data_IF_411597191413
#
_entry.id   IF_411597191413
#
_cell.length_a   1.000
_cell.length_b   1.000
_cell.length_c   1.000
_cell.angle_alpha   90.00
_cell.angle_beta   90.00
_cell.angle_gamma   90.00
#
_symmetry.space_group_name_H-M   'P 1'
#
loop_
_entity.id
_entity.type
_entity.pdbx_description
1 polymer ?
#
# COMPACT_ATOMS: atom_id res chain seq x y z
N UNK A 1 21.44 11.29 7.59
CA UNK A 1 22.92 10.65 7.52
C UNK A 1 22.22 9.10 7.01
N UNK A 2 20.82 8.56 7.16
CA UNK A 2 21.14 7.26 6.61
C UNK A 2 20.92 6.72 5.49
N UNK A 3 19.95 7.90 4.72
CA UNK A 3 20.04 7.59 2.83
C UNK A 3 21.57 8.12 2.18
N UNK A 4 21.75 8.65 3.03
CA UNK A 4 23.35 8.84 2.43
C UNK A 4 24.24 7.81 1.86
N UNK A 5 24.28 6.90 3.26
CA UNK A 5 25.02 5.68 3.30
C UNK A 5 24.50 4.99 2.26
N UNK A 6 22.95 4.28 2.72
CA UNK A 6 22.36 3.50 1.62
C UNK A 6 22.41 3.78 -0.18
N UNK A 7 22.28 5.31 -0.16
CA UNK A 7 22.58 4.99 -1.79
C UNK A 7 24.13 4.74 -2.50
N UNK A 8 25.17 4.88 -1.50
CA UNK A 8 26.51 4.44 -1.65
C UNK A 8 26.17 2.88 -1.60
N UNK A 9 25.32 2.16 -1.00
CA UNK A 9 25.38 0.84 -1.55
C UNK A 9 24.30 0.17 -2.52
N UNK A 10 24.67 0.67 -4.02
CA UNK A 10 23.87 0.28 -4.93
C UNK A 10 23.12 0.50 -5.28
N UNK A 11 23.39 1.96 -5.21
CA UNK A 11 22.42 3.26 -6.07
C UNK A 11 23.04 4.01 -6.55
N UNK A 12 23.82 3.56 -7.84
CA UNK A 12 24.65 4.53 -8.17
C UNK A 12 24.09 5.64 -9.27
N UNK A 13 23.14 5.27 -9.97
CA UNK A 13 22.53 5.87 -11.22
C UNK A 13 21.49 6.85 -10.46
N UNK A 14 20.84 6.48 -9.02
CA UNK A 14 19.54 7.15 -8.84
C UNK A 14 19.97 7.98 -7.81
N UNK A 15 21.63 7.89 -7.62
CA UNK A 15 22.69 9.02 -6.65
C UNK A 15 23.26 9.80 -7.84
N UNK A 16 23.75 9.79 -8.72
CA UNK A 16 24.03 10.53 -10.14
C UNK A 16 22.75 11.50 -10.37
N UNK A 17 21.02 11.04 -10.53
CA UNK A 17 20.21 11.63 -10.74
C UNK A 17 19.63 13.01 -9.11
N UNK A 18 20.15 11.86 -8.65
CA UNK A 18 19.74 13.25 -7.36
C UNK A 18 20.87 14.40 -7.20
N UNK A 19 22.35 14.03 -7.43
CA UNK A 19 22.87 14.66 -7.65
C UNK A 19 23.18 15.95 -8.48
N UNK A 20 22.79 15.58 -10.13
CA UNK A 20 22.12 16.48 -10.74
C UNK A 20 21.15 17.23 -10.82
N UNK A 21 19.92 16.76 -9.30
CA UNK A 21 18.94 17.94 -9.07
C UNK A 21 17.41 17.34 -9.75
N UNK A 22 17.75 15.86 -10.61
CA UNK A 22 16.28 15.70 -11.18
C UNK A 22 15.76 14.70 -10.51
N UNK A 23 16.29 14.58 -9.04
CA UNK A 23 15.14 13.69 -8.39
C UNK A 23 15.71 14.43 -6.96
N UNK A 24 14.21 14.73 -6.37
CA UNK A 24 13.92 14.99 -4.84
C UNK A 24 14.03 13.71 -3.71
N UNK A 25 14.82 14.57 -2.48
CA UNK A 25 14.59 14.06 -1.56
C UNK A 25 13.77 12.76 -1.25
N UNK A 26 12.43 13.24 -1.22
CA UNK A 26 11.66 11.92 -1.31
C UNK A 26 11.33 11.26 -2.09
N UNK A 27 11.47 11.03 -3.22
CA UNK A 27 11.86 10.59 -4.06
C UNK A 27 12.87 9.60 -4.16
N UNK A 28 13.84 10.02 -3.46
CA UNK A 28 15.44 8.85 -3.13
C UNK A 28 15.04 8.12 -1.76
N UNK A 29 14.07 8.72 -1.05
CA UNK A 29 13.73 8.05 0.33
C UNK A 29 13.16 7.17 0.10
N UNK A 30 12.08 7.23 -0.73
CA UNK A 30 10.90 6.15 -1.26
C UNK A 30 11.60 5.04 -2.46
N UNK A 31 12.89 5.10 -2.99
CA UNK A 31 13.34 4.18 -3.85
C UNK A 31 14.00 2.99 -2.62
N UNK A 32 15.15 3.67 -1.93
CA UNK A 32 16.23 3.44 -0.79
C UNK A 32 15.12 2.58 0.25
N UNK A 33 13.85 3.06 0.67
CA UNK A 33 12.76 2.24 1.65
C UNK A 33 12.95 1.03 1.33
N UNK A 34 12.06 1.01 -0.87
CA UNK A 34 11.82 0.05 -1.02
C UNK A 34 12.37 -0.95 -1.56
N UNK A 35 14.15 -0.62 -1.66
CA UNK A 35 15.02 -1.68 -1.73
C UNK A 35 16.24 -2.00 -0.55
N UNK A 36 15.33 -1.22 0.86
CA UNK A 36 16.22 -0.80 2.03
C UNK A 36 16.41 -3.01 2.33
N UNK A 37 15.99 -3.68 1.39
CA UNK A 37 16.02 -5.42 2.20
C UNK A 37 16.88 -6.24 1.12
N UNK A 38 17.70 -5.71 -0.16
CA UNK A 38 18.58 -6.05 -1.04
C UNK A 38 19.44 -6.20 -0.54
N UNK A 39 20.29 -6.57 -1.03
CA UNK A 39 21.73 -6.78 -1.07
C UNK A 39 22.66 -5.58 -2.11
N UNK A 40 23.73 -5.65 -1.98
CA UNK A 40 24.24 -4.34 -3.10
C UNK A 40 23.65 -5.01 -4.56
N UNK A 41 24.71 -6.08 -5.15
CA UNK A 41 24.18 -6.83 -6.26
C UNK A 41 22.77 -6.32 -6.52
N UNK A 42 21.91 -6.83 -6.24
CA UNK A 42 20.54 -6.73 -6.02
C UNK A 42 19.94 -5.25 -6.09
N UNK A 43 20.22 -4.37 -5.66
CA UNK A 43 20.75 -2.82 -5.67
C UNK A 43 20.82 -2.38 -6.52
N UNK A 44 21.96 -2.75 -7.06
CA UNK A 44 22.56 -2.16 -8.09
C UNK A 44 21.61 -2.69 -9.57
N UNK A 45 21.12 -3.86 -9.61
CA UNK A 45 20.31 -4.25 -10.43
C UNK A 45 18.57 -3.96 -10.67
N UNK A 46 18.34 -3.53 -9.79
CA UNK A 46 17.20 -2.47 -9.75
C UNK A 46 17.47 -0.92 -9.69
N UNK A 47 18.58 -0.59 -9.64
CA UNK A 47 19.12 0.80 -9.95
C UNK A 47 18.85 0.85 -11.55
N UNK A 48 19.50 0.04 -12.33
CA UNK A 48 19.97 0.09 -13.70
C UNK A 48 18.39 0.01 -14.19
N UNK A 49 17.25 -0.85 -13.93
CA UNK A 49 15.99 -0.45 -14.34
C UNK A 49 15.32 0.21 -14.05
N UNK A 50 15.63 0.93 -13.09
CA UNK A 50 15.16 2.65 -12.62
C UNK A 50 15.69 3.64 -13.87
N UNK A 51 16.77 3.80 -13.99
CA UNK A 51 17.46 4.78 -14.75
C UNK A 51 16.61 4.51 -16.09
N UNK A 52 16.61 3.14 -16.45
CA UNK A 52 16.34 2.88 -18.41
C UNK A 52 14.50 3.00 -17.61
N UNK A 53 14.15 3.04 -17.37
CA UNK A 53 12.88 3.51 -16.90
C UNK A 53 12.37 5.11 -16.83
N UNK A 54 13.42 5.81 -16.53
CA UNK A 54 13.40 7.13 -16.66
C UNK A 54 12.37 7.77 -15.26
N UNK A 55 13.19 7.53 -13.98
CA UNK A 55 12.53 7.07 -12.87
C UNK A 55 12.11 8.82 -12.10
N UNK A 56 13.01 9.55 -12.94
CA UNK A 56 12.85 11.27 -12.83
C UNK A 56 11.89 11.79 -13.09
N UNK A 57 11.08 11.38 -14.02
CA UNK A 57 10.07 11.65 -14.60
C UNK A 57 9.02 11.40 -14.26
N UNK A 58 8.70 10.21 -13.21
CA UNK A 58 7.82 9.28 -12.70
C UNK A 58 7.29 10.08 -11.29
N UNK A 59 6.21 10.24 -10.97
CA UNK A 59 5.52 10.68 -9.44
C UNK A 59 5.84 9.33 -8.41
N UNK A 60 5.76 10.08 -7.24
CA UNK A 60 6.51 9.45 -6.20
C UNK A 60 5.70 7.92 -6.10
N UNK A 61 4.61 7.88 -6.15
CA UNK A 61 3.05 6.85 -6.19
C UNK A 61 3.68 5.79 -7.54
N UNK A 62 3.93 6.16 -8.26
CA UNK A 62 4.52 5.24 -10.11
C UNK A 62 5.74 4.77 -9.55
N UNK A 63 6.91 5.46 -8.56
CA UNK A 63 8.16 5.25 -8.30
C UNK A 63 8.31 4.29 -7.22
N UNK A 64 7.19 4.10 -6.28
CA UNK A 64 7.06 3.60 -5.34
C UNK A 64 6.49 2.01 -5.38
N UNK A 65 5.50 2.17 -6.66
CA UNK A 65 5.34 0.92 -7.16
C UNK A 65 5.75 0.07 -7.80
N UNK A 66 6.73 0.75 -8.91
CA UNK A 66 8.20 0.45 -9.67
C UNK A 66 8.93 -0.08 -8.97
N UNK A 67 9.47 0.81 -7.80
CA UNK A 67 10.33 -0.10 -7.44
C UNK A 67 10.27 -0.75 -6.21
N UNK A 68 9.39 -1.26 -5.77
CA UNK A 68 9.00 -2.57 -5.04
C UNK A 68 8.82 -3.46 -6.56
N UNK A 69 8.23 -3.62 -7.23
CA UNK A 69 7.74 -4.29 -8.42
C UNK A 69 9.48 -4.90 -8.72
N UNK A 70 10.31 -4.03 -8.96
CA UNK A 70 11.45 -4.39 -9.53
C UNK A 70 12.33 -5.07 -8.42
N UNK A 71 11.92 -4.58 -7.06
CA UNK A 71 12.64 -5.50 -5.53
C UNK A 71 12.41 -6.56 -5.71
N UNK A 72 10.81 -6.96 -5.65
CA UNK A 72 10.61 -8.39 -5.56
C UNK A 72 11.33 -9.41 -6.71
N UNK A 73 11.16 -8.74 -7.89
CA UNK A 73 11.93 -9.13 -8.87
C UNK A 73 13.24 -9.80 -9.06
N UNK A 74 14.09 -9.01 -8.20
CA UNK A 74 15.11 -8.90 -8.29
C UNK A 74 15.91 -10.35 -7.22
N UNK A 75 14.56 -10.39 -6.40
CA UNK A 75 15.22 -11.34 -4.80
C UNK A 75 13.48 -11.93 -4.61
N UNK A 76 12.74 -12.73 -5.29
CA UNK A 76 11.58 -13.27 -5.18
C UNK A 76 11.90 -14.48 -3.95
N UNK A 77 12.88 -14.79 -3.65
CA UNK A 77 12.87 -15.52 -2.61
C UNK A 77 12.50 -14.72 -1.04
N UNK A 78 13.47 -13.89 -1.20
CA UNK A 78 13.44 -12.74 -0.34
C UNK A 78 12.44 -12.04 -0.30
N UNK A 79 11.44 -11.68 -1.46
CA UNK A 79 9.96 -11.19 -0.99
C UNK A 79 8.82 -12.62 -0.64
N UNK A 80 9.34 -13.47 -1.01
CA UNK A 80 8.25 -14.66 -0.74
C UNK A 80 8.39 -14.87 1.00
N UNK A 81 9.89 -14.57 1.64
CA UNK A 81 10.18 -15.37 2.82
C UNK A 81 9.18 -13.82 4.27
N UNK A 82 9.41 -12.70 3.67
CA UNK A 82 8.85 -11.19 3.81
C UNK A 82 7.26 -11.66 3.68
N UNK A 83 6.45 -11.65 2.44
CA UNK A 83 5.12 -12.04 2.77
C UNK A 83 4.73 -12.93 3.36
N UNK A 84 5.51 -13.89 3.87
CA UNK A 84 5.26 -15.42 4.80
C UNK A 84 5.17 -14.44 5.98
N UNK A 85 6.22 -14.03 6.67
CA UNK A 85 6.31 -13.13 7.58
C UNK A 85 5.17 -12.10 7.87
N UNK A 86 5.10 -10.93 7.11
CA UNK A 86 4.00 -10.37 7.32
C UNK A 86 2.47 -10.74 7.50
N UNK A 87 2.53 -12.32 7.15
CA UNK A 87 0.93 -12.69 7.67
C UNK A 87 0.94 -13.15 8.80
N UNK A 88 2.02 -12.70 9.58
CA UNK A 88 1.89 -13.10 11.48
C UNK A 88 1.56 -11.49 12.00
N UNK A 89 1.48 -10.47 10.92
CA UNK A 89 1.29 -9.26 11.88
C UNK A 89 -0.07 -9.12 11.25
N UNK A 90 -0.79 -10.16 11.12
CA UNK A 90 -2.55 -9.69 10.88
C UNK A 90 -2.87 -9.06 12.25
N UNK A 91 -3.76 -8.19 12.30
CA UNK A 91 -4.36 -7.67 13.25
C UNK A 91 -5.52 -6.45 13.31
N UNK A 92 -6.45 -6.78 13.85
CA UNK A 92 -7.53 -5.60 13.57
C UNK A 92 -6.77 -4.74 15.06
N UNK A 93 -6.88 -3.39 14.21
CA UNK A 93 -7.16 -2.14 15.70
C UNK A 93 -7.89 -1.22 15.07
N UNK A 94 -8.62 -0.44 16.23
CA UNK A 94 -9.50 0.86 16.82
C UNK A 94 -8.37 2.16 17.13
N UNK A 95 -8.80 2.91 16.32
CA UNK A 95 -8.02 4.35 16.86
C UNK A 95 -9.59 5.37 16.66
N UNK A 96 -9.85 6.31 18.20
CA UNK A 96 -10.66 7.17 17.88
C UNK A 96 -9.89 8.64 16.71
N UNK A 97 -10.72 8.98 16.34
CA UNK A 97 -10.81 10.07 15.03
C UNK A 97 -11.85 11.34 15.52
N UNK A 98 -11.84 12.46 15.36
CA UNK A 98 -12.64 13.43 15.53
C UNK A 98 -14.31 13.43 15.55
N UNK A 99 -15.12 13.67 16.24
CA UNK A 99 -16.23 14.51 15.94
C UNK A 99 -16.88 12.96 16.30
N UNK A 100 -16.56 12.06 17.31
CA UNK A 100 -16.82 10.59 18.15
C UNK A 100 -17.24 9.97 16.95
N UNK A 101 -16.21 9.98 16.09
CA UNK A 101 -15.66 8.74 14.98
C UNK A 101 -14.86 7.66 15.50
N UNK A 102 -14.50 6.81 14.87
CA UNK A 102 -13.28 6.04 15.56
C UNK A 102 -12.84 5.05 14.03
N UNK A 103 -11.81 5.19 13.28
CA UNK A 103 -11.08 3.85 12.32
C UNK A 103 -10.88 2.72 13.27
N UNK A 104 -12.07 1.99 12.44
CA UNK A 104 -11.68 0.59 12.14
C UNK A 104 -10.58 -0.04 11.19
N UNK A 105 -9.49 -0.49 11.56
CA UNK A 105 -8.23 -0.68 10.37
C UNK A 105 -8.03 -2.79 10.33
N UNK A 106 -8.41 -2.88 9.96
CA UNK A 106 -8.21 -4.41 9.21
C UNK A 106 -6.45 -4.85 8.25
N UNK A 107 -5.51 -5.16 8.64
CA UNK A 107 -4.16 -4.91 8.45
C UNK A 107 -4.05 -6.55 8.11
N UNK A 108 -4.69 -7.40 6.76
CA UNK A 108 -4.39 -8.05 6.34
C UNK A 108 -3.83 -8.64 5.11
N UNK A 109 -3.61 -10.14 4.55
CA UNK A 109 -3.10 -10.27 3.05
C UNK A 109 -3.82 -9.56 2.37
N UNK A 110 -3.37 -9.61 1.04
CA UNK A 110 -4.11 -8.76 0.14
C UNK A 110 -5.59 -9.43 -0.45
N UNK A 111 -5.21 -10.91 -0.36
CA UNK A 111 -6.55 -11.28 -0.93
C UNK A 111 -7.14 -11.32 0.13
N UNK A 112 -7.44 -11.43 1.25
CA UNK A 112 -8.66 -11.29 2.56
C UNK A 112 -8.87 -10.27 2.68
N UNK A 113 -7.93 -9.25 2.48
CA UNK A 113 -8.72 -7.95 2.48
C UNK A 113 -9.51 -7.19 1.22
N UNK A 114 -9.18 -8.02 0.12
CA UNK A 114 -9.75 -7.99 -1.39
C UNK A 114 -11.13 -8.75 -1.06
N UNK A 115 -11.38 -9.79 -0.31
CA UNK A 115 -12.15 -10.25 -0.42
C UNK A 115 -13.39 -10.05 0.28
N UNK A 116 -12.62 -9.26 1.70
CA UNK A 116 -13.57 -8.46 2.57
C UNK A 116 -14.11 -7.46 1.96
N UNK A 117 -13.26 -6.82 1.42
CA UNK A 117 -13.80 -5.12 0.62
C UNK A 117 -15.10 -6.03 -0.23
N UNK A 118 -14.77 -6.46 -1.12
CA UNK A 118 -15.86 -6.99 -2.62
C UNK A 118 -16.88 -7.82 -1.71
N UNK A 119 -16.95 -8.09 -0.71
CA UNK A 119 -18.12 -8.69 -0.19
C UNK A 119 -18.99 -7.81 0.21
N UNK A 120 -18.27 -6.56 0.95
CA UNK A 120 -18.73 -5.67 1.64
C UNK A 120 -19.59 -4.64 0.25
N UNK A 121 -18.81 -4.60 -0.55
CA UNK A 121 -19.49 -3.24 -2.10
C UNK A 121 -20.89 -4.54 -2.47
N UNK A 122 -20.29 -5.69 -3.05
CA UNK A 122 -21.56 -6.29 -3.52
C UNK A 122 -22.61 -6.13 -2.74
N UNK A 123 -22.74 -6.61 -1.23
CA UNK A 123 -23.56 -6.25 -0.21
C UNK A 123 -24.89 -5.35 -0.46
N UNK A 124 -23.44 -4.01 -0.78
CA UNK A 124 -24.28 -2.69 -0.40
C UNK A 124 -24.95 -2.11 -2.46
N UNK A 125 -24.15 -2.81 -3.52
CA UNK A 125 -24.76 -2.84 -4.80
C UNK A 125 -26.21 -3.51 -4.59
N UNK A 126 -26.10 -4.80 -4.07
CA UNK A 126 -27.57 -5.56 -4.09
C UNK A 126 -28.61 -4.80 -3.20
N UNK A 127 -28.17 -3.87 -2.31
CA UNK A 127 -29.20 -2.83 -1.65
C UNK A 127 -29.65 -1.68 -2.38
N UNK A 128 -28.60 -1.28 -3.20
CA UNK A 128 -29.42 -0.27 -4.21
C UNK A 128 -30.11 -0.71 -5.26
N UNK A 129 -30.16 -1.86 -5.67
CA UNK A 129 -31.16 -2.37 -6.40
C UNK A 129 -32.47 -2.68 -6.12
N UNK A 130 -32.88 -2.33 -4.72
CA UNK A 130 -33.80 -2.07 -3.94
C UNK A 130 -35.17 -0.75 -4.52
N UNK A 131 -35.94 -1.52 -4.69
CA UNK A 131 -37.38 -0.22 -5.49
C UNK A 131 -37.39 1.01 -4.51
N UNK A 132 -36.80 0.88 -2.69
CA UNK A 132 -37.09 1.73 -2.30
C UNK A 132 -35.96 2.71 -2.68
N UNK A 133 -36.22 3.84 -2.37
CA UNK A 133 -34.75 5.06 -2.86
C UNK A 133 -34.15 4.95 -1.43
N UNK A 134 -32.54 4.58 -1.50
CA UNK A 134 -31.58 4.76 -0.62
C UNK A 134 -31.31 5.74 -0.36
N UNK A 135 -31.54 6.36 0.80
CA UNK A 135 -30.83 8.10 1.72
C UNK A 135 -30.01 8.25 1.82
N UNK A 136 -29.08 6.89 1.78
CA UNK A 136 -27.89 7.04 2.24
C UNK A 136 -27.01 6.87 1.03
N UNK A 137 -25.45 7.82 1.57
CA UNK A 137 -24.35 7.43 0.14
C UNK A 137 -23.77 6.05 0.30
N UNK A 138 -23.36 5.59 -0.64
CA UNK A 138 -22.83 3.68 -0.85
C UNK A 138 -21.97 3.76 -0.23
N UNK A 139 -21.28 4.77 0.66
CA UNK A 139 -20.05 4.82 1.60
C UNK A 139 -20.77 4.17 2.90
N UNK A 140 -21.61 5.36 3.48
CA UNK A 140 -22.33 4.91 4.31
C UNK A 140 -23.26 3.25 4.64
N UNK A 141 -23.73 2.54 3.51
CA UNK A 141 -24.15 1.49 3.07
C UNK A 141 -23.29 0.00 3.46
N UNK A 142 -21.86 0.61 2.88
CA UNK A 142 -20.35 -0.44 3.17
C UNK A 142 -20.30 0.03 4.65
N UNK A 143 -20.14 0.90 5.47
CA UNK A 143 -19.82 1.04 6.68
C UNK A 143 -20.93 0.37 7.63
N UNK A 144 -22.00 0.27 7.17
CA UNK A 144 -23.71 -0.08 7.98
C UNK A 144 -23.15 -1.77 7.82
N UNK A 145 -23.03 -1.96 6.42
CA UNK A 145 -23.31 -3.54 6.19
C UNK A 145 -21.84 -4.16 7.13
N UNK A 146 -20.78 -3.67 7.52
CA UNK A 146 -19.66 -4.05 7.92
C UNK A 146 -19.76 -4.20 9.65
N UNK A 147 -21.07 -3.22 9.92
CA UNK A 147 -21.07 -3.01 11.16
C UNK A 147 -22.27 -4.25 11.30
N UNK A 148 -23.14 -4.33 10.91
CA UNK A 148 -24.22 -5.48 10.81
C UNK A 148 -23.50 -7.15 10.47
N UNK A 149 -22.59 -7.33 10.13
CA UNK A 149 -22.39 -8.21 9.84
C UNK A 149 -20.89 -9.09 10.80
N UNK A 150 -20.50 -7.58 11.25
CA UNK A 150 -19.71 -8.33 12.79
C UNK A 150 -20.40 -8.50 14.01
N UNK A 151 -21.42 -7.55 14.38
CA UNK A 151 -21.95 -7.09 15.68
C UNK A 151 -23.23 -8.11 15.80
N UNK A 152 -23.87 -8.53 14.78
CA UNK A 152 -25.19 -9.11 13.89
C UNK A 152 -26.17 -7.56 14.87
N UNK A 153 -26.25 -6.82 15.01
CA UNK A 153 -27.25 -5.60 14.92
C UNK A 153 -27.29 -5.17 13.74
N UNK A 154 -28.27 -4.82 13.63
CA UNK A 154 -29.11 -3.65 12.63
C UNK A 154 -28.55 -1.96 12.62
N UNK A 155 -28.03 -1.73 11.51
CA UNK A 155 -27.15 -0.08 11.85
C UNK A 155 -28.79 0.85 12.51
N UNK A 156 -28.74 1.29 13.27
CA UNK A 156 -29.65 2.24 13.80
C UNK A 156 -30.31 3.68 13.50
N UNK A 157 -29.01 3.96 11.98
CA UNK A 157 -29.60 4.62 11.40
C UNK A 157 -30.43 4.24 9.89
N UNK A 158 -32.08 4.96 9.89
CA UNK A 158 -32.84 5.05 9.19
C UNK A 158 -33.04 5.73 8.11
#
# INVERSE_FOLDING_TARGET
MRIARELHAGHDRVRALFAAGELSDYKVATIVAATAHLDPAERARVDEELAERKVETLGVRRIHDLARSLAAAAAPDKFTRRCRAARSDRRVSVRPAADGMADLTAHLPVEQAVACYAALVKAADELAVRPEPLTRGRGQVIADTLVERLTGQLSPVR
#
